data_IF_073197691614
#
_entry.id   IF_073197691614
#
_cell.length_a   1.000
_cell.length_b   1.000
_cell.length_c   1.000
_cell.angle_alpha   90.00
_cell.angle_beta   90.00
_cell.angle_gamma   90.00
#
_symmetry.space_group_name_H-M   'P 1'
#
loop_
_entity.id
_entity.type
_entity.pdbx_description
1 polymer ?
#
# COMPACT_ATOMS: atom_id res chain seq x y z
N UNK A 1 -6.19 -4.95 8.16
CA UNK A 1 -6.13 -5.65 6.84
C UNK A 1 -5.44 -4.86 5.84
N UNK A 2 -4.19 -5.35 5.13
CA UNK A 2 -3.23 -4.96 4.30
C UNK A 2 -4.12 -6.00 2.80
N UNK A 3 -3.92 -4.22 1.99
CA UNK A 3 -3.76 -4.39 0.89
C UNK A 3 -2.56 -4.26 -0.44
N UNK A 4 -1.70 -5.62 -0.87
CA UNK A 4 -0.30 -5.04 -1.13
C UNK A 4 -0.27 -5.34 -2.63
N UNK A 5 -0.68 -3.73 -3.32
CA UNK A 5 -0.67 -3.44 -5.09
C UNK A 5 1.02 -3.51 -5.23
N UNK A 6 0.89 -3.80 -6.63
CA UNK A 6 2.20 -4.19 -7.84
C UNK A 6 2.57 -2.95 -7.38
N UNK A 7 2.52 -1.59 -7.97
CA UNK A 7 2.57 -0.40 -8.26
C UNK A 7 1.75 0.67 -7.35
N UNK A 8 2.11 2.54 -7.16
CA UNK A 8 1.43 2.85 -6.72
C UNK A 8 0.45 3.67 -7.16
N UNK A 9 0.27 3.64 -8.78
CA UNK A 9 -0.97 3.86 -9.41
C UNK A 9 -2.00 2.96 -8.91
N UNK A 10 -2.11 1.84 -8.59
CA UNK A 10 -2.93 0.80 -8.73
C UNK A 10 -3.62 0.78 -6.65
N UNK A 11 -2.34 1.36 -5.82
CA UNK A 11 -2.80 1.50 -4.39
C UNK A 11 -3.40 2.88 -4.37
N UNK A 12 -3.43 3.94 -5.73
CA UNK A 12 -4.18 5.21 -4.95
C UNK A 12 -5.12 4.68 -5.64
N UNK A 13 -5.70 3.84 -6.73
CA UNK A 13 -6.72 3.50 -7.16
C UNK A 13 -7.18 2.98 -6.63
N UNK A 14 -6.92 2.11 -5.42
CA UNK A 14 -7.40 1.86 -4.46
C UNK A 14 -7.86 2.12 -2.90
N UNK A 15 -7.41 3.53 -2.77
CA UNK A 15 -7.46 4.02 -2.02
C UNK A 15 -8.55 5.25 -2.55
N UNK A 16 -9.10 5.46 -4.11
CA UNK A 16 -10.12 6.26 -3.80
C UNK A 16 -11.30 5.56 -3.99
N UNK A 17 -11.16 4.36 -3.78
CA UNK A 17 -12.16 3.35 -3.58
C UNK A 17 -13.20 3.62 -1.67
N UNK A 18 -12.50 4.35 -1.38
CA UNK A 18 -12.23 4.32 0.37
C UNK A 18 -13.06 5.80 0.43
N UNK A 19 -13.89 6.03 1.23
CA UNK A 19 -13.87 7.31 1.93
C UNK A 19 -13.03 7.90 2.96
N UNK A 20 -13.30 9.13 2.94
CA UNK A 20 -12.13 10.06 3.71
C UNK A 20 -10.75 10.09 3.55
N UNK A 21 -10.18 10.97 4.65
CA UNK A 21 -8.65 11.25 3.99
C UNK A 21 -7.78 9.97 4.00
N UNK A 22 -6.91 10.00 3.09
CA UNK A 22 -5.56 9.38 2.97
C UNK A 22 -4.64 9.53 4.35
N UNK A 23 -4.13 8.68 4.96
CA UNK A 23 -3.19 9.25 5.54
C UNK A 23 -1.95 8.70 5.64
N UNK A 24 -0.95 9.20 5.06
CA UNK A 24 0.61 8.44 4.72
C UNK A 24 1.33 8.54 5.51
N UNK A 25 2.09 7.57 5.36
CA UNK A 25 3.22 6.67 6.35
C UNK A 25 4.37 6.37 6.25
N UNK A 26 5.71 7.10 5.99
CA UNK A 26 7.01 6.22 5.34
C UNK A 26 7.18 4.94 5.96
N UNK A 27 7.29 4.30 5.47
CA UNK A 27 8.20 3.41 5.71
C UNK A 27 9.47 3.13 5.34
N UNK A 28 10.34 1.78 5.75
CA UNK A 28 11.54 1.64 4.65
C UNK A 28 11.25 0.93 3.84
N UNK A 29 11.56 1.43 2.13
CA UNK A 29 11.16 1.29 1.09
C UNK A 29 9.83 0.78 0.88
N UNK A 30 8.97 1.34 1.10
CA UNK A 30 7.72 2.06 0.19
C UNK A 30 6.82 2.90 1.37
N UNK A 31 5.69 3.46 0.91
CA UNK A 31 4.64 4.26 1.63
C UNK A 31 3.58 3.37 1.72
N UNK A 32 3.04 3.60 3.16
CA UNK A 32 1.80 3.02 3.38
C UNK A 32 0.41 3.91 3.57
N UNK A 33 -0.36 3.60 2.76
CA UNK A 33 -1.42 4.58 2.83
C UNK A 33 -2.80 4.00 3.96
N UNK A 34 -2.88 4.54 4.86
CA UNK A 34 -4.32 4.14 5.55
C UNK A 34 -5.48 4.86 5.30
N UNK A 35 -6.69 4.37 5.25
CA UNK A 35 -7.78 4.45 4.90
C UNK A 35 -8.78 4.36 5.71
N UNK A 36 -10.11 4.61 5.39
CA UNK A 36 -11.09 3.57 6.58
C UNK A 36 -10.61 2.42 6.51
N UNK A 37 -10.37 1.57 7.15
CA UNK A 37 -10.33 0.33 7.39
C UNK A 37 -9.55 -0.59 6.54
N UNK A 38 -8.28 0.14 6.02
CA UNK A 38 -7.25 -0.87 5.68
C UNK A 38 -5.89 -0.06 5.72
N UNK A 39 -5.12 -1.17 5.22
CA UNK A 39 -3.56 -0.51 5.00
C UNK A 39 -3.78 -0.43 3.53
N UNK A 40 -2.89 0.19 2.48
CA UNK A 40 -2.74 0.39 1.22
C UNK A 40 -0.85 0.27 1.32
N UNK A 41 -0.56 -0.30 0.58
CA UNK A 41 1.58 -0.56 -0.17
C UNK A 41 1.07 -0.66 -1.16
N UNK A 42 2.36 -0.16 -2.33
CA UNK A 42 2.98 -0.39 -3.09
C UNK A 42 4.24 -1.42 -3.00
N UNK A 43 3.87 -2.60 -3.49
CA UNK A 43 5.05 -3.81 -2.76
C UNK A 43 5.52 -4.20 -3.89
N UNK A 44 5.76 -3.59 -5.11
CA UNK A 44 6.77 -3.69 -5.87
C UNK A 44 6.25 -5.15 -7.03
N UNK A 45 7.02 -5.33 -8.40
CA UNK A 45 6.90 -6.26 -9.27
C UNK A 45 7.92 -7.17 -8.90
N UNK A 46 7.16 -8.43 -8.94
CA UNK A 46 8.06 -9.55 -8.79
C UNK A 46 7.68 -10.39 -7.47
N UNK A 47 8.46 -11.50 -7.03
CA UNK A 47 8.02 -12.24 -6.08
C UNK A 47 8.70 -11.71 -5.11
N UNK A 48 10.01 -11.72 -5.50
CA UNK A 48 11.25 -11.26 -4.09
C UNK A 48 10.71 -9.98 -3.37
N UNK A 49 10.57 -8.70 -4.71
CA UNK A 49 10.29 -7.57 -3.63
C UNK A 49 8.53 -7.42 -3.07
N UNK A 50 7.62 -8.38 -3.71
CA UNK A 50 6.40 -7.85 -2.65
C UNK A 50 6.47 -8.65 -1.77
N UNK A 51 7.63 -9.56 -1.38
CA UNK A 51 7.81 -10.35 0.13
C UNK A 51 8.50 -9.35 1.03
N UNK A 52 9.62 -9.04 0.49
CA UNK A 52 10.06 -8.22 1.37
C UNK A 52 9.65 -6.80 1.91
N UNK A 53 8.35 -6.50 1.20
CA UNK A 53 7.40 -5.04 1.44
C UNK A 53 6.52 -5.90 2.45
N UNK A 54 6.04 -6.94 2.65
CA UNK A 54 5.28 -7.24 3.68
C UNK A 54 5.83 -8.29 4.43
N UNK A 55 7.09 -8.50 4.89
CA UNK A 55 7.82 -8.80 5.95
C UNK A 55 8.25 -8.16 7.09
N UNK A 56 7.42 -7.01 7.04
CA UNK A 56 8.00 -6.29 8.80
C UNK A 56 6.81 -6.87 9.22
#
# INVERSE_FOLDING_TARGET
MLVATAVPVERDAVAQAFDGPVRELPLPGTTLHRVAGCDLIAAGVGPALAAASTAA
#
